data_IF_527327972397
#
_entry.id   IF_527327972397
#
_cell.length_a   1.000
_cell.length_b   1.000
_cell.length_c   1.000
_cell.angle_alpha   90.00
_cell.angle_beta   90.00
_cell.angle_gamma   90.00
#
_symmetry.space_group_name_H-M   'P 1'
#
loop_
_entity.id
_entity.type
_entity.pdbx_description
1 polymer ?
#
# COMPACT_ATOMS: atom_id res chain seq x y z
N UNK A 1 -38.65 48.78 -5.52
CA UNK A 1 -38.08 48.18 -3.83
C UNK A 1 -36.60 47.51 -4.01
N UNK A 2 -35.88 48.03 -3.05
CA UNK A 2 -34.33 48.15 -3.03
C UNK A 2 -33.82 46.63 -2.87
N UNK A 3 -35.21 45.32 -2.87
CA UNK A 3 -34.52 44.55 -1.99
C UNK A 3 -33.30 43.51 -3.32
N UNK A 4 -31.79 43.64 -2.57
CA UNK A 4 -31.01 42.80 -3.22
C UNK A 4 -31.49 41.02 -3.19
N UNK A 5 -32.54 40.58 -2.66
CA UNK A 5 -32.88 39.09 -2.89
C UNK A 5 -33.52 39.33 -4.01
N UNK A 6 -34.59 40.54 -4.35
CA UNK A 6 -35.41 40.18 -5.58
C UNK A 6 -34.93 40.92 -6.96
N UNK A 7 -33.44 41.58 -6.67
CA UNK A 7 -32.90 42.02 -7.84
C UNK A 7 -32.06 40.59 -8.48
N UNK A 8 -31.62 39.56 -7.90
CA UNK A 8 -31.29 38.32 -8.20
C UNK A 8 -32.11 37.23 -9.10
N UNK A 9 -33.46 37.31 -8.85
CA UNK A 9 -34.31 37.09 -9.24
C UNK A 9 -34.59 37.54 -10.40
N UNK A 10 -34.62 38.53 -10.63
CA UNK A 10 -35.24 39.62 -11.70
C UNK A 10 -33.52 39.20 -12.70
N UNK A 11 -32.77 39.34 -12.28
CA UNK A 11 -32.09 39.25 -13.42
C UNK A 11 -31.09 37.83 -13.97
N UNK A 12 -31.79 36.73 -13.25
CA UNK A 12 -32.02 35.25 -13.79
C UNK A 12 -32.75 35.08 -14.48
N UNK A 13 -33.89 36.00 -14.23
CA UNK A 13 -35.12 35.36 -15.23
C UNK A 13 -35.04 36.47 -16.38
N UNK A 14 -34.29 37.74 -16.53
CA UNK A 14 -34.05 38.41 -17.52
C UNK A 14 -33.53 37.70 -19.03
N UNK A 15 -32.84 37.10 -18.66
CA UNK A 15 -31.84 36.61 -19.88
C UNK A 15 -33.19 35.01 -20.12
N UNK A 16 -33.61 34.86 -19.45
CA UNK A 16 -34.95 33.65 -19.82
C UNK A 16 -36.01 33.91 -20.26
N UNK A 17 -36.48 35.16 -20.70
CA UNK A 17 -36.89 35.38 -21.54
C UNK A 17 -36.64 34.38 -22.93
N UNK A 18 -37.47 33.57 -22.95
CA UNK A 18 -37.58 32.42 -24.35
C UNK A 18 -37.95 33.18 -25.81
N UNK A 19 -37.46 33.86 -26.39
CA UNK A 19 -38.01 34.30 -27.47
C UNK A 19 -38.43 33.03 -28.28
N UNK A 20 -39.69 32.66 -28.25
CA UNK A 20 -39.89 31.69 -28.77
C UNK A 20 -41.37 32.15 -30.21
N UNK A 21 -40.21 32.75 -31.43
CA UNK A 21 -40.52 32.91 -32.39
C UNK A 21 -40.77 31.78 -33.48
N UNK A 22 -40.97 30.63 -32.83
CA UNK A 22 -41.02 29.43 -33.62
C UNK A 22 -42.43 28.51 -33.12
N UNK A 23 -43.09 28.14 -33.98
CA UNK A 23 -44.59 27.57 -33.81
C UNK A 23 -44.64 26.60 -33.11
N UNK A 24 -45.17 26.11 -31.60
CA UNK A 24 -44.98 24.86 -30.64
C UNK A 24 -45.07 23.89 -31.62
N UNK A 25 -44.07 22.94 -31.71
CA UNK A 25 -43.75 21.80 -32.62
C UNK A 25 -44.40 20.55 -31.36
N UNK A 26 -45.36 19.91 -31.33
CA UNK A 26 -45.71 19.27 -30.30
C UNK A 26 -44.80 17.98 -29.67
N UNK A 27 -44.59 17.66 -30.73
CA UNK A 27 -42.94 16.42 -30.49
C UNK A 27 -42.43 17.14 -29.35
N UNK A 28 -41.92 17.75 -29.55
CA UNK A 28 -40.65 18.83 -28.64
C UNK A 28 -41.37 19.52 -27.46
N UNK A 29 -42.26 19.28 -27.18
CA UNK A 29 -43.37 20.05 -26.56
C UNK A 29 -43.11 18.61 -25.23
N UNK A 30 -43.82 17.37 -26.20
CA UNK A 30 -43.94 16.13 -25.33
C UNK A 30 -42.57 15.42 -24.52
N UNK A 31 -41.52 15.86 -25.41
CA UNK A 31 -40.02 15.08 -24.67
C UNK A 31 -39.67 16.45 -23.93
N UNK A 32 -40.08 17.96 -23.92
CA UNK A 32 -39.64 18.45 -22.99
C UNK A 32 -40.02 17.97 -21.26
N UNK A 33 -41.75 17.62 -21.38
CA UNK A 33 -42.32 17.59 -20.48
C UNK A 33 -42.16 15.99 -20.15
N UNK A 34 -41.40 14.89 -20.83
CA UNK A 34 -40.95 14.14 -20.43
C UNK A 34 -39.85 13.83 -19.93
N UNK A 35 -38.86 14.87 -20.22
CA UNK A 35 -37.56 14.56 -19.36
C UNK A 35 -37.66 15.18 -18.44
N UNK A 36 -38.43 16.64 -18.26
CA UNK A 36 -38.63 17.29 -16.95
C UNK A 36 -39.31 16.29 -15.77
N UNK A 37 -40.43 15.39 -16.33
CA UNK A 37 -40.93 14.15 -15.32
C UNK A 37 -39.63 13.56 -14.85
N UNK A 38 -38.61 12.98 -15.95
CA UNK A 38 -37.88 11.80 -15.80
C UNK A 38 -36.81 12.45 -14.78
N UNK A 39 -36.64 13.51 -14.79
CA UNK A 39 -35.51 14.38 -13.87
C UNK A 39 -36.24 14.29 -12.50
N UNK A 40 -37.13 14.47 -12.34
CA UNK A 40 -38.35 15.14 -10.93
C UNK A 40 -38.46 13.36 -10.53
N UNK A 41 -39.13 12.78 -11.12
CA UNK A 41 -39.08 10.76 -10.95
C UNK A 41 -37.56 10.66 -9.99
N UNK A 42 -36.30 11.01 -10.39
CA UNK A 42 -34.96 10.48 -10.59
C UNK A 42 -34.70 11.49 -9.17
N UNK A 43 -35.37 12.94 -8.99
CA UNK A 43 -35.22 13.50 -7.71
C UNK A 43 -35.82 13.02 -6.79
N UNK A 44 -36.98 12.64 -7.32
CA UNK A 44 -37.79 11.89 -5.76
C UNK A 44 -37.17 10.88 -5.55
N UNK A 45 -36.64 10.01 -6.06
CA UNK A 45 -35.92 8.84 -5.45
C UNK A 45 -34.60 9.05 -4.79
N UNK A 46 -33.78 10.49 -5.39
CA UNK A 46 -32.68 10.68 -4.54
C UNK A 46 -32.80 11.59 -3.41
N UNK A 47 -34.13 12.16 -2.75
CA UNK A 47 -34.36 12.80 -2.50
C UNK A 47 -35.40 12.43 -1.06
N UNK A 48 -36.21 11.35 -1.81
CA UNK A 48 -37.62 10.43 -0.82
C UNK A 48 -36.34 8.08 -1.38
N UNK A 49 -35.49 8.52 -0.93
CA UNK A 49 -35.01 7.08 -0.24
C UNK A 49 -36.34 6.43 0.29
N UNK A 50 -37.21 5.60 0.02
CA UNK A 50 -38.15 4.69 0.56
C UNK A 50 -38.78 5.08 1.79
N UNK A 51 -39.72 5.74 1.69
CA UNK A 51 -40.67 6.23 2.75
C UNK A 51 -41.38 4.88 3.77
N UNK A 52 -40.74 3.97 3.41
CA UNK A 52 -40.84 2.73 3.93
C UNK A 52 -39.64 2.10 5.14
N UNK A 53 -38.66 3.70 5.40
CA UNK A 53 -37.86 3.07 6.66
C UNK A 53 -38.89 4.06 7.63
N UNK A 54 -40.26 3.41 8.31
CA UNK A 54 -39.62 4.02 9.96
C UNK A 54 -39.13 4.35 10.57
N UNK A 55 -39.06 5.86 11.05
CA UNK A 55 -38.02 6.50 12.22
C UNK A 55 -37.92 5.03 13.24
N UNK A 56 -36.92 4.31 12.61
CA UNK A 56 -36.27 3.26 13.50
C UNK A 56 -35.23 4.51 14.08
N UNK A 57 -35.16 4.79 15.03
CA UNK A 57 -34.46 5.65 16.17
C UNK A 57 -32.84 4.74 15.82
N UNK A 58 -32.44 5.89 14.74
CA UNK A 58 -31.01 5.16 14.66
C UNK A 58 -30.32 4.62 15.74
N UNK A 59 -30.26 3.47 15.42
CA UNK A 59 -29.34 2.69 17.41
C UNK A 59 -27.90 3.24 16.62
N UNK A 60 -27.57 4.34 17.31
CA UNK A 60 -26.32 4.84 17.70
C UNK A 60 -25.32 3.46 18.37
N UNK A 61 -25.60 3.00 19.14
CA UNK A 61 -24.82 2.02 19.75
C UNK A 61 -25.06 0.69 19.45
N UNK A 62 -24.12 -0.14 18.91
CA UNK A 62 -24.74 -1.43 18.61
C UNK A 62 -24.68 -2.37 20.10
N UNK A 63 -25.37 -3.39 20.39
CA UNK A 63 -25.48 -4.44 21.62
C UNK A 63 -24.14 -5.01 22.07
N UNK A 64 -23.00 -5.31 20.78
CA UNK A 64 -21.94 -5.43 21.08
C UNK A 64 -20.96 -4.45 22.00
N UNK A 65 -21.18 -3.18 21.39
CA UNK A 65 -20.32 -2.04 22.71
C UNK A 65 -20.88 -1.72 23.78
N UNK A 66 -22.61 -2.04 23.75
CA UNK A 66 -23.01 -2.05 25.29
C UNK A 66 -22.08 -2.44 26.10
N UNK A 67 -22.35 -4.06 26.08
CA UNK A 67 -21.53 -5.31 26.23
C UNK A 67 -20.27 -4.96 27.16
N UNK A 68 -19.38 -4.68 25.76
CA UNK A 68 -18.35 -4.29 25.96
C UNK A 68 -17.80 -3.30 26.96
N UNK A 69 -18.90 -2.24 27.08
CA UNK A 69 -18.75 -1.04 27.91
C UNK A 69 -19.14 -1.84 29.53
N UNK A 70 -20.30 -2.41 29.73
CA UNK A 70 -20.30 -3.33 30.86
C UNK A 70 -19.24 -3.86 31.54
N UNK A 71 -18.44 -4.77 30.28
CA UNK A 71 -18.00 -5.71 30.77
C UNK A 71 -16.15 -4.92 31.56
N UNK A 72 -16.20 -3.71 30.96
CA UNK A 72 -15.32 -2.50 31.39
C UNK A 72 -15.06 -2.28 33.11
N UNK A 73 -16.35 -2.54 33.25
CA UNK A 73 -16.45 -2.18 34.72
C UNK A 73 -16.34 -3.60 35.66
N UNK A 74 -16.53 -4.49 34.94
CA UNK A 74 -15.71 -5.85 35.62
C UNK A 74 -14.07 -6.14 35.24
N UNK A 75 -13.22 -5.38 35.11
CA UNK A 75 -11.66 -5.47 34.55
C UNK A 75 -10.82 -5.62 36.33
N UNK A 76 -10.37 -6.44 36.16
CA UNK A 76 -9.40 -6.74 37.61
C UNK A 76 -8.19 -5.59 37.10
N UNK A 77 -7.80 -4.86 38.38
CA UNK A 77 -7.15 -4.35 37.97
C UNK A 77 -5.53 -4.48 38.14
N UNK A 78 -4.38 -4.06 37.66
CA UNK A 78 -3.36 -5.03 37.24
C UNK A 78 -2.37 -5.42 38.76
N UNK A 79 -2.59 -4.91 40.47
CA UNK A 79 -2.10 -5.40 40.87
C UNK A 79 -2.79 -6.71 41.71
N UNK A 80 -4.40 -6.77 40.83
CA UNK A 80 -4.73 -7.96 41.59
C UNK A 80 -4.84 -9.20 40.47
N UNK A 81 -3.59 -9.24 39.15
CA UNK A 81 -3.56 -10.02 38.65
C UNK A 81 -2.42 -11.19 39.25
N UNK A 82 -2.74 -12.61 38.81
CA UNK A 82 -1.81 -13.31 39.34
C UNK A 82 -0.31 -12.97 38.51
N UNK A 83 1.01 -13.13 39.40
CA UNK A 83 2.32 -12.69 38.76
C UNK A 83 2.52 -13.41 37.54
N UNK A 84 2.65 -14.45 36.90
CA UNK A 84 2.84 -14.94 35.81
C UNK A 84 2.20 -14.48 34.49
N UNK A 85 0.89 -14.09 34.87
CA UNK A 85 0.15 -13.29 34.00
C UNK A 85 0.32 -11.74 33.38
N UNK A 86 0.83 -11.28 34.56
CA UNK A 86 1.55 -9.59 34.65
C UNK A 86 3.02 -10.16 34.32
N UNK A 87 3.60 -10.97 34.30
CA UNK A 87 4.85 -10.80 33.55
C UNK A 87 4.85 -11.37 32.12
N UNK A 88 3.67 -11.94 31.55
CA UNK A 88 3.55 -12.49 30.16
C UNK A 88 2.52 -11.12 29.40
N UNK A 89 2.24 -10.03 30.08
CA UNK A 89 1.78 -8.94 29.55
C UNK A 89 2.87 -8.07 29.46
N UNK A 90 3.83 -8.07 30.66
CA UNK A 90 5.08 -7.22 30.48
C UNK A 90 5.81 -7.31 29.50
N UNK A 91 6.04 -8.67 28.91
CA UNK A 91 7.19 -9.61 27.86
C UNK A 91 6.42 -8.46 26.63
N UNK A 92 4.88 -8.67 26.33
CA UNK A 92 4.62 -8.31 25.19
C UNK A 92 4.45 -6.98 24.81
N UNK A 93 5.16 -6.42 26.20
CA UNK A 93 5.12 -4.75 26.08
C UNK A 93 5.83 -4.34 26.35
N UNK A 94 7.24 -4.68 26.18
CA UNK A 94 8.58 -4.67 26.59
C UNK A 94 8.89 -5.12 24.90
N UNK A 95 8.80 -5.65 24.56
CA UNK A 95 9.05 -6.60 23.17
C UNK A 95 8.65 -5.53 21.97
N UNK A 96 7.90 -5.14 21.94
CA UNK A 96 6.66 -4.01 20.77
C UNK A 96 7.28 -2.76 20.92
N UNK A 97 7.41 -2.05 22.37
CA UNK A 97 7.47 -1.11 22.94
C UNK A 97 8.71 -0.35 22.78
N UNK A 98 9.87 -1.48 23.17
CA UNK A 98 11.17 -1.47 23.48
C UNK A 98 12.48 -1.76 22.72
N UNK A 99 12.09 -3.07 21.91
CA UNK A 99 12.68 -4.26 21.41
C UNK A 99 12.29 -3.30 20.11
N UNK A 100 11.65 -3.80 19.46
CA UNK A 100 10.99 -3.28 17.76
C UNK A 100 11.10 -1.99 17.22
N UNK A 101 11.03 -0.87 18.44
CA UNK A 101 11.65 0.34 18.16
C UNK A 101 13.12 0.77 18.49
N UNK A 102 13.82 0.04 18.73
CA UNK A 102 15.14 -0.11 19.01
C UNK A 102 15.63 0.07 17.64
N UNK A 103 16.69 0.91 16.90
CA UNK A 103 16.97 1.13 15.67
C UNK A 103 18.27 0.34 16.03
N UNK A 104 19.11 -0.40 15.33
CA UNK A 104 20.47 -0.96 15.35
C UNK A 104 20.93 -0.67 14.35
N UNK A 105 21.92 -0.44 14.16
CA UNK A 105 22.71 0.19 12.93
C UNK A 105 24.15 -1.15 12.58
N UNK A 106 23.55 -2.06 12.99
CA UNK A 106 24.71 -3.26 12.77
C UNK A 106 24.40 -3.55 11.30
N UNK A 107 23.34 -3.70 10.51
CA UNK A 107 23.27 -3.68 9.45
C UNK A 107 24.47 -3.12 8.07
N UNK A 108 24.73 -1.93 8.28
CA UNK A 108 25.95 -0.87 7.48
C UNK A 108 27.62 -1.63 8.07
N UNK A 109 27.66 -2.08 9.18
CA UNK A 109 28.72 -2.37 9.59
C UNK A 109 29.01 -3.98 9.10
N UNK A 110 27.94 -4.87 9.03
CA UNK A 110 28.42 -6.15 8.32
C UNK A 110 28.54 -6.34 6.94
N UNK A 111 28.01 -5.82 6.01
CA UNK A 111 27.91 -5.37 4.99
C UNK A 111 29.24 -4.62 4.44
N UNK A 112 29.68 -3.70 5.07
CA UNK A 112 31.14 -2.98 5.17
C UNK A 112 32.20 -4.16 5.50
N UNK A 113 32.01 -4.87 6.56
CA UNK A 113 32.72 -5.42 7.04
C UNK A 113 33.16 -7.26 6.23
N UNK A 114 31.81 -7.29 5.12
CA UNK A 114 32.02 -8.25 4.43
C UNK A 114 32.75 -7.78 3.02
N UNK A 115 32.48 -7.31 2.83
CA UNK A 115 33.30 -6.04 1.28
C UNK A 115 34.41 -5.89 1.75
N UNK A 116 35.05 -5.89 3.13
CA UNK A 116 36.74 -4.62 3.47
C UNK A 116 37.32 -6.37 3.99
N UNK A 117 36.93 -7.17 4.22
CA UNK A 117 37.59 -8.88 4.99
C UNK A 117 38.26 -9.31 4.15
N UNK A 118 38.85 -8.96 2.82
CA UNK A 118 40.00 -9.64 2.07
C UNK A 118 40.84 -8.35 1.26
N UNK A 119 41.41 -7.35 1.67
CA UNK A 119 42.39 -6.66 2.04
C UNK A 119 43.65 -7.36 2.83
N UNK A 120 43.45 -8.24 2.80
CA UNK A 120 44.97 -8.42 3.58
C UNK A 120 46.29 -7.95 2.58
N UNK A 121 46.98 -6.74 3.45
CA UNK A 121 48.01 -6.55 3.29
C UNK A 121 48.92 -7.80 2.63
N UNK A 122 49.35 -7.91 1.89
CA UNK A 122 50.30 -8.74 1.41
C UNK A 122 50.67 -7.65 -0.16
N UNK A 123 50.77 -6.68 0.10
CA UNK A 123 52.13 -5.86 -0.66
C UNK A 123 53.11 -7.08 -1.36
N UNK A 124 53.13 -6.87 -3.16
CA UNK A 124 54.39 -7.56 -3.97
C UNK A 124 53.10 -8.74 -4.85
N UNK A 125 52.58 -8.91 -5.76
CA UNK A 125 52.93 -9.46 -6.61
C UNK A 125 51.61 -9.04 -8.03
N UNK A 126 52.42 -8.56 -9.10
CA UNK A 126 51.83 -8.79 -10.41
C UNK A 126 51.55 -10.10 -10.90
N UNK A 127 50.55 -10.61 -11.56
CA UNK A 127 50.43 -11.66 -11.69
C UNK A 127 49.14 -11.64 -12.39
N UNK A 128 48.48 -12.75 -13.26
CA UNK A 128 46.96 -12.62 -13.48
C UNK A 128 46.28 -13.72 -12.35
N UNK A 129 45.99 -13.28 -10.94
CA UNK A 129 45.49 -14.43 -10.08
C UNK A 129 43.92 -14.37 -10.63
N UNK A 130 43.56 -15.60 -10.91
CA UNK A 130 41.81 -15.59 -10.62
C UNK A 130 41.47 -15.17 -9.15
N UNK A 131 40.79 -13.79 -9.63
CA UNK A 131 40.63 -12.77 -8.24
C UNK A 131 39.44 -13.57 -7.89
N UNK A 132 39.80 -14.13 -6.24
CA UNK A 132 38.92 -14.69 -5.38
C UNK A 132 37.96 -13.77 -5.11
N UNK A 133 36.92 -14.67 -5.16
CA UNK A 133 35.50 -13.57 -4.85
C UNK A 133 35.62 -12.93 -2.96
N UNK A 134 35.24 -12.09 -3.05
CA UNK A 134 35.05 -11.48 -2.00
C UNK A 134 34.21 -12.22 -1.02
N UNK A 135 34.00 -12.37 0.36
CA UNK A 135 33.19 -13.22 1.18
C UNK A 135 31.78 -12.40 1.07
N UNK A 136 31.38 -11.40 0.42
CA UNK A 136 30.25 -10.86 0.19
C UNK A 136 29.99 -11.08 -1.07
N UNK A 137 30.92 -11.10 -2.07
CA UNK A 137 30.51 -12.05 -3.51
C UNK A 137 30.07 -13.53 -3.37
N UNK A 138 30.44 -14.17 -2.69
CA UNK A 138 30.81 -15.54 -2.30
C UNK A 138 29.13 -15.71 -1.95
N UNK A 139 29.03 -14.87 -1.58
CA UNK A 139 27.24 -15.07 -0.36
C UNK A 139 26.25 -14.92 -1.32
N UNK A 140 26.43 -13.72 -2.30
CA UNK A 140 25.93 -13.58 -3.89
C UNK A 140 25.42 -14.08 -4.56
N UNK A 141 26.52 -15.25 -5.13
CA UNK A 141 26.94 -16.49 -5.62
C UNK A 141 25.83 -17.31 -5.56
N UNK A 142 25.79 -17.81 -3.89
CA UNK A 142 25.33 -18.61 -3.31
C UNK A 142 23.88 -18.34 -3.51
N UNK A 143 23.77 -17.18 -2.82
CA UNK A 143 22.48 -17.32 -3.31
C UNK A 143 21.96 -16.94 -4.77
N UNK A 144 22.15 -16.26 -5.76
CA UNK A 144 22.34 -16.88 -7.53
C UNK A 144 22.11 -18.11 -7.75
N UNK A 145 23.56 -18.86 -7.11
CA UNK A 145 23.13 -20.45 -7.47
C UNK A 145 22.18 -21.45 -7.08
N UNK A 146 21.41 -20.62 -5.94
CA UNK A 146 20.42 -21.52 -5.14
C UNK A 146 18.74 -20.85 -6.05
N UNK A 147 18.81 -19.45 -6.55
CA UNK A 147 18.05 -19.41 -7.46
C UNK A 147 17.87 -20.04 -8.70
N UNK A 148 19.15 -20.32 -9.81
CA UNK A 148 18.87 -21.40 -10.81
C UNK A 148 18.58 -22.86 -10.24
N UNK A 149 18.45 -23.35 -9.40
CA UNK A 149 18.49 -24.63 -8.60
C UNK A 149 16.76 -25.01 -9.38
N UNK A 150 16.21 -26.10 -10.40
CA UNK A 150 15.14 -26.25 -10.73
C UNK A 150 14.19 -26.39 -9.58
N UNK A 151 13.27 -25.73 -9.31
CA UNK A 151 12.09 -26.30 -8.24
C UNK A 151 10.67 -25.62 -8.83
N UNK A 152 9.89 -26.63 -8.43
CA UNK A 152 8.65 -26.41 -8.73
C UNK A 152 7.38 -25.01 -7.58
N UNK A 153 8.40 -24.71 -6.47
CA UNK A 153 7.99 -23.78 -5.88
C UNK A 153 9.30 -23.52 -4.97
N UNK A 154 9.25 -22.28 -4.44
CA UNK A 154 10.54 -21.76 -3.90
C UNK A 154 10.16 -21.63 -2.25
N UNK A 155 10.79 -22.26 -1.47
CA UNK A 155 10.76 -22.31 -0.05
C UNK A 155 11.31 -20.72 0.54
N UNK A 156 10.42 -20.95 1.57
CA UNK A 156 10.31 -19.71 2.41
C UNK A 156 12.16 -19.48 3.43
N UNK A 157 13.00 -18.99 2.08
CA UNK A 157 14.46 -19.16 3.08
C UNK A 157 14.42 -17.45 3.90
N UNK A 158 14.53 -18.17 5.38
CA UNK A 158 14.61 -17.21 6.25
C UNK A 158 15.85 -16.45 5.98
N UNK A 159 17.25 -16.95 5.78
CA UNK A 159 18.14 -16.40 5.69
C UNK A 159 18.66 -15.95 4.68
N UNK A 160 17.97 -15.54 3.51
CA UNK A 160 17.53 -14.97 2.04
C UNK A 160 16.99 -13.85 2.39
N UNK A 161 15.79 -14.07 3.32
CA UNK A 161 15.64 -12.48 3.72
C UNK A 161 16.24 -11.55 4.52
N UNK A 162 16.50 -12.35 5.36
CA UNK A 162 17.64 -11.26 6.40
C UNK A 162 18.25 -10.67 5.61
N UNK A 163 19.07 -11.79 4.83
CA UNK A 163 20.20 -11.04 4.39
C UNK A 163 19.83 -9.78 3.04
N UNK A 164 18.80 -9.76 2.19
CA UNK A 164 18.05 -8.70 1.62
C UNK A 164 17.52 -7.65 2.54
N UNK A 165 17.36 -8.00 3.22
CA UNK A 165 16.48 -6.41 4.34
C UNK A 165 18.02 -6.09 4.75
N UNK A 166 19.20 -7.06 5.27
CA UNK A 166 20.40 -6.03 5.89
C UNK A 166 20.79 -5.51 4.80
N UNK A 167 21.27 -5.54 3.28
CA UNK A 167 21.70 -5.44 2.20
C UNK A 167 20.92 -3.95 1.97
N UNK A 168 19.96 -3.92 1.95
CA UNK A 168 18.42 -2.87 1.66
C UNK A 168 18.74 -1.95 2.10
N UNK A 169 18.77 -2.07 3.67
CA UNK A 169 19.12 -0.94 4.74
C UNK A 169 20.42 -0.62 4.63
N UNK A 170 21.33 -0.85 4.23
CA UNK A 170 23.03 -0.69 4.39
C UNK A 170 23.06 -0.12 2.76
N UNK A 171 22.21 0.20 1.93
CA UNK A 171 22.46 1.13 0.50
C UNK A 171 21.29 2.32 1.17
N UNK A 172 20.36 1.61 1.79
CA UNK A 172 19.15 3.63 1.90
C UNK A 172 19.60 4.50 2.96
N UNK A 173 20.76 4.06 3.58
CA UNK A 173 21.55 5.54 4.21
C UNK A 173 22.17 6.28 3.47
N UNK A 174 23.07 5.30 2.27
CA UNK A 174 23.57 6.53 1.29
C UNK A 174 22.88 7.06 -0.32
N UNK A 175 21.56 6.49 0.32
CA UNK A 175 20.65 7.31 -1.22
C UNK A 175 20.76 8.55 -1.24
N UNK A 176 21.11 9.74 -0.41
CA UNK A 176 21.00 11.21 -0.39
C UNK A 176 22.37 11.24 -1.23
N UNK A 177 23.57 10.95 -1.39
CA UNK A 177 24.78 10.75 -1.83
C UNK A 177 25.31 10.37 -3.40
N UNK A 178 24.17 9.09 -3.85
CA UNK A 178 24.80 8.67 -4.87
C UNK A 178 24.12 9.25 -5.78
N UNK A 179 24.33 10.14 -6.52
CA UNK A 179 24.44 11.12 -8.02
C UNK A 179 23.93 10.01 -9.13
N UNK A 180 22.91 9.96 -10.06
CA UNK A 180 22.76 9.31 -11.21
C UNK A 180 23.27 8.44 -12.27
N UNK A 181 24.81 8.88 -12.15
CA UNK A 181 25.65 7.77 -13.05
C UNK A 181 26.27 6.68 -12.81
N UNK A 182 25.77 6.59 -11.15
CA UNK A 182 26.17 5.04 -10.53
C UNK A 182 25.42 3.93 -10.98
N UNK A 183 23.53 4.55 -10.83
CA UNK A 183 22.58 3.87 -11.23
C UNK A 183 22.09 3.63 -12.38
N UNK A 184 22.78 4.35 -13.62
CA UNK A 184 22.69 4.28 -14.76
C UNK A 184 23.02 2.75 -15.23
N UNK A 185 24.55 3.60 -14.99
CA UNK A 185 25.14 1.82 -15.35
C UNK A 185 24.95 0.62 -14.52
N UNK A 186 23.92 0.92 -13.32
CA UNK A 186 23.63 -0.89 -12.96
C UNK A 186 22.41 -1.32 -14.11
N UNK A 187 22.02 -0.05 -14.16
CA UNK A 187 20.48 -0.43 -15.35
C UNK A 187 21.05 -0.92 -16.60
N UNK A 188 22.01 -0.59 -17.15
CA UNK A 188 22.87 -0.70 -18.27
C UNK A 188 22.74 -2.32 -18.27
N UNK A 189 24.03 -3.07 -16.98
CA UNK A 189 24.13 -4.20 -16.90
C UNK A 189 22.61 -5.48 -16.31
N UNK A 190 21.74 -4.85 -15.90
CA UNK A 190 20.84 -5.74 -15.97
C UNK A 190 19.65 -5.77 -17.31
N UNK A 191 19.83 -4.68 -18.19
CA UNK A 191 19.59 -4.82 -19.20
C UNK A 191 20.25 -5.46 -20.56
N UNK A 192 21.58 -5.60 -20.33
CA UNK A 192 22.60 -6.91 -20.88
C UNK A 192 22.12 -8.24 -20.53
N UNK A 193 22.63 -8.01 -19.36
CA UNK A 193 22.05 -9.68 -18.42
C UNK A 193 20.66 -9.86 -19.55
N UNK A 194 20.07 -9.03 -19.23
CA UNK A 194 18.30 -10.11 -19.93
C UNK A 194 18.47 -10.30 -21.35
N UNK A 195 18.81 -8.94 -21.86
CA UNK A 195 19.13 -9.46 -23.54
C UNK A 195 20.26 -10.74 -24.07
N UNK A 196 21.28 -11.12 -23.10
CA UNK A 196 21.71 -12.20 -23.13
C UNK A 196 21.29 -13.11 -22.78
N UNK A 197 20.93 -13.74 -21.94
CA UNK A 197 19.95 -14.71 -21.40
C UNK A 197 18.72 -14.72 -21.97
N UNK A 198 17.98 -13.82 -22.47
CA UNK A 198 16.90 -14.11 -23.49
C UNK A 198 15.76 -14.57 -22.63
N UNK A 199 15.59 -14.13 -21.12
CA UNK A 199 14.47 -14.80 -20.02
C UNK A 199 13.52 -13.78 -20.55
N UNK A 200 12.69 -15.27 -20.83
CA UNK A 200 11.02 -14.88 -21.10
C UNK A 200 10.24 -15.27 -19.43
N UNK A 201 10.73 -16.09 -18.58
CA UNK A 201 10.63 -16.13 -17.15
C UNK A 201 10.37 -15.10 -16.52
N UNK A 202 11.24 -13.92 -16.65
CA UNK A 202 11.41 -12.38 -15.95
C UNK A 202 9.54 -11.92 -16.41
N UNK A 203 9.50 -11.36 -17.39
CA UNK A 203 8.30 -10.79 -17.55
C UNK A 203 7.19 -11.55 -17.39
N UNK A 204 7.18 -12.91 -17.76
CA UNK A 204 5.94 -13.75 -17.49
C UNK A 204 5.66 -13.53 -15.85
N UNK A 205 6.62 -13.84 -14.91
CA UNK A 205 6.86 -13.63 -13.63
C UNK A 205 6.01 -12.25 -13.38
N UNK A 206 7.17 -11.20 -13.69
CA UNK A 206 6.66 -9.42 -13.58
C UNK A 206 5.06 -9.91 -13.40
N UNK A 207 4.52 -10.43 -15.01
CA UNK A 207 3.16 -10.10 -15.06
C UNK A 207 2.26 -10.88 -14.16
N UNK A 208 2.49 -11.57 -13.73
CA UNK A 208 1.59 -12.83 -12.65
C UNK A 208 1.75 -12.04 -11.72
N UNK A 209 2.97 -11.45 -10.93
CA UNK A 209 2.77 -10.33 -9.92
C UNK A 209 1.55 -9.12 -9.91
N UNK A 210 2.15 -8.40 -10.98
CA UNK A 210 0.48 -7.51 -11.45
C UNK A 210 -0.68 -7.66 -11.62
N UNK A 211 -0.51 -9.07 -12.03
CA UNK A 211 -2.07 -9.53 -12.07
C UNK A 211 -2.89 -10.02 -10.92
N UNK A 212 -1.64 -10.33 -9.36
CA UNK A 212 -1.98 -10.63 -8.15
C UNK A 212 -2.31 -9.45 -7.31
N UNK A 213 -2.07 -8.34 -7.66
CA UNK A 213 -2.09 -6.98 -6.93
C UNK A 213 -3.59 -7.07 -6.35
N UNK A 214 -3.76 -6.38 -5.33
CA UNK A 214 -5.62 -6.23 -4.80
C UNK A 214 -5.35 -5.23 -5.32
N UNK A 215 -7.31 -5.32 -5.64
CA UNK A 215 -7.96 -3.85 -5.96
C UNK A 215 -8.38 -3.51 -4.35
N UNK A 216 -9.30 -2.05 -4.46
CA UNK A 216 -10.06 -1.99 -3.34
C UNK A 216 -11.73 -3.25 -3.54
N UNK A 217 -11.77 -4.03 -2.20
CA UNK A 217 -13.12 -4.93 -2.52
C UNK A 217 -14.45 -4.10 -1.67
N UNK A 218 -15.04 -4.05 -2.17
CA UNK A 218 -16.63 -3.36 -1.32
C UNK A 218 -16.81 -4.03 -0.52
N UNK A 219 -16.73 -5.49 -0.93
CA UNK A 219 -16.92 -6.02 0.17
C UNK A 219 -16.57 -6.50 1.70
N UNK A 220 -14.75 -6.58 1.09
CA UNK A 220 -13.61 -6.44 2.53
C UNK A 220 -14.13 -5.14 3.43
N UNK A 221 -14.47 -3.88 2.45
CA UNK A 221 -14.24 -3.25 3.28
C UNK A 221 -15.79 -2.83 3.92
N UNK A 222 -16.99 -3.05 3.39
CA UNK A 222 -17.99 -3.30 4.39
C UNK A 222 -17.94 -4.41 5.22
N UNK A 223 -17.13 -5.42 5.59
CA UNK A 223 -17.05 -6.83 6.71
C UNK A 223 -16.87 -5.47 7.68
N UNK A 224 -15.03 -5.11 7.36
CA UNK A 224 -14.34 -4.22 8.30
C UNK A 224 -15.09 -2.80 9.08
N UNK A 225 -15.83 -2.30 8.00
CA UNK A 225 -16.96 -1.14 9.13
C UNK A 225 -17.69 -1.98 10.18
N UNK A 226 -18.63 -2.62 9.31
CA UNK A 226 -19.15 -4.04 10.37
C UNK A 226 -18.36 -4.25 11.71
N UNK A 227 -16.37 -4.58 11.57
CA UNK A 227 -15.96 -5.50 12.43
C UNK A 227 -15.60 -4.38 13.28
N UNK A 228 -15.33 -2.65 13.05
CA UNK A 228 -14.93 -1.64 13.24
C UNK A 228 -16.24 -1.37 14.05
N UNK A 229 -17.38 -1.05 13.49
CA UNK A 229 -18.46 -0.84 14.59
C UNK A 229 -18.88 -1.78 15.60
N UNK A 230 -18.33 -2.75 16.07
CA UNK A 230 -18.14 -3.72 16.98
C UNK A 230 -17.41 -3.07 17.74
N UNK A 231 -16.29 -2.57 17.58
CA UNK A 231 -14.99 -2.53 18.26
C UNK A 231 -14.32 -3.59 18.71
N UNK A 232 -14.00 -4.90 17.29
CA UNK A 232 -13.18 -5.33 17.35
C UNK A 232 -12.04 -5.19 16.70
N UNK A 233 -11.57 -4.28 16.51
CA UNK A 233 -10.25 -3.75 15.79
C UNK A 233 -9.04 -3.86 16.37
N UNK A 234 -8.42 -3.50 16.75
CA UNK A 234 -6.32 -3.48 17.24
C UNK A 234 -6.01 -2.80 16.10
N UNK A 235 -5.43 -1.64 16.83
CA UNK A 235 -4.34 -0.93 15.55
C UNK A 235 -4.35 -1.62 14.14
N UNK A 236 -3.34 -2.42 14.40
CA UNK A 236 -2.78 -3.24 13.65
C UNK A 236 -3.57 -3.74 12.50
N UNK A 237 -4.96 -4.16 12.75
CA UNK A 237 -5.94 -4.73 11.78
C UNK A 237 -6.61 -3.82 10.53
N UNK A 238 -6.41 -2.73 11.15
CA UNK A 238 -7.43 -1.68 9.96
C UNK A 238 -6.64 -1.56 8.84
N UNK A 239 -5.84 -1.09 8.46
CA UNK A 239 -5.13 -0.94 6.37
C UNK A 239 -5.29 -2.91 5.98
N UNK A 240 -4.89 -3.34 6.92
CA UNK A 240 -4.91 -4.63 6.05
C UNK A 240 -5.57 -5.73 5.54
N UNK A 241 -6.97 -5.33 5.69
CA UNK A 241 -8.53 -5.84 4.86
C UNK A 241 -8.14 -5.43 3.87
N UNK A 242 -8.96 -4.25 3.60
CA UNK A 242 -9.31 -3.48 2.57
C UNK A 242 -8.16 -3.57 1.05
N UNK A 243 -7.31 -3.46 1.74
CA UNK A 243 -5.97 -3.29 -0.04
C UNK A 243 -5.19 -4.32 0.84
N UNK A 244 -4.96 -5.33 0.79
CA UNK A 244 -4.24 -6.39 0.63
C UNK A 244 -2.90 -6.25 -0.16
N UNK A 245 -1.27 -6.18 1.00
CA UNK A 245 -0.73 -6.32 0.02
C UNK A 245 -0.15 -4.58 -0.56
N UNK A 246 -0.57 -3.50 -0.10
CA UNK A 246 -0.54 -2.47 -0.46
C UNK A 246 0.80 -1.70 -0.44
N UNK A 247 1.59 -2.08 0.33
CA UNK A 247 3.34 -1.70 0.03
C UNK A 247 3.49 -2.90 -0.93
N UNK A 248 3.97 -3.74 -0.92
CA UNK A 248 4.15 -4.51 -2.03
C UNK A 248 3.86 -3.66 -3.63
N UNK A 249 2.36 -3.66 -3.62
CA UNK A 249 1.99 -3.46 -5.04
C UNK A 249 3.09 -1.60 -5.54
N UNK A 250 2.72 -0.91 -3.78
CA UNK A 250 3.88 0.27 -4.41
C UNK A 250 5.25 -0.17 -4.97
N UNK A 251 5.90 -1.05 -4.09
CA UNK A 251 7.01 -1.26 -4.22
C UNK A 251 7.50 -1.85 -5.72
N UNK A 252 6.51 -2.83 -6.29
CA UNK A 252 6.62 -3.19 -7.14
C UNK A 252 6.57 -2.01 -8.65
N UNK A 253 5.75 -1.27 -8.19
CA UNK A 253 5.62 -0.29 -9.52
C UNK A 253 6.57 0.68 -9.18
N UNK A 254 6.80 0.85 -8.05
CA UNK A 254 8.47 1.59 -8.00
C UNK A 254 9.48 0.99 -8.75
N UNK A 255 10.20 0.04 -8.39
CA UNK A 255 10.66 -0.51 -9.04
C UNK A 255 10.59 -0.69 -10.59
N UNK A 256 9.11 -0.66 -11.16
CA UNK A 256 9.21 -0.40 -12.54
C UNK A 256 9.76 1.11 -13.30
N UNK A 257 8.85 1.86 -11.65
CA UNK A 257 9.50 3.25 -12.67
C UNK A 257 10.94 3.57 -12.30
N UNK A 258 11.93 3.24 -11.54
CA UNK A 258 12.83 3.09 -11.43
C UNK A 258 13.80 2.77 -12.61
N UNK A 259 13.57 1.75 -13.05
CA UNK A 259 14.07 0.93 -14.14
C UNK A 259 14.13 2.26 -15.51
N UNK A 260 13.28 2.67 -15.87
CA UNK A 260 13.15 4.05 -16.43
C UNK A 260 13.24 5.24 -16.61
N UNK A 261 13.79 5.71 -15.08
CA UNK A 261 14.04 7.25 -14.62
C UNK A 261 14.88 8.13 -14.92
N UNK A 262 15.83 7.18 -15.64
CA UNK A 262 16.91 8.15 -16.58
C UNK A 262 17.02 8.49 -18.30
N UNK A 263 15.63 8.70 -18.22
CA UNK A 263 15.52 8.58 -19.87
C UNK A 263 16.62 7.62 -20.64
N UNK A 264 16.53 6.37 -20.46
CA UNK A 264 16.62 5.48 -21.29
C UNK A 264 16.50 5.23 -22.94
N UNK A 265 16.85 5.57 -23.89
CA UNK A 265 16.17 5.72 -25.08
C UNK A 265 17.37 4.71 -26.05
#
# INVERSE_FOLDING_TARGET
SEDPAVQWQLNLYKDVVVKTEEPPDPERTVDRVQNISAALFHLEQVEQPLRSKKCVWQKLLSKQRKRAVVACFRMAPLYNLPRHRSINLFLMGYQKIWIETETYSFEESLVQDLAKSQKKVDEEEEEEAELRPDPLHQLILHFSHNALTERSYLEEDSLYIAYADMMAKSCAENEEEEEGAEKEKTFEKMLDYLKEKRDAGFFKSLSGLMQSCSVLDLNAFERQNKAEGLGMVTEEGSSSKVLQNDEFTKDLFRFLQLLCEGHNN
#
